data_IF_752822461831
#
_entry.id   IF_752822461831
#
_cell.length_a   1.000
_cell.length_b   1.000
_cell.length_c   1.000
_cell.angle_alpha   90.00
_cell.angle_beta   90.00
_cell.angle_gamma   90.00
#
_symmetry.space_group_name_H-M   'P 1'
#
loop_
_entity.id
_entity.type
_entity.pdbx_description
1 polymer ?
#
# COMPACT_ATOMS: atom_id res chain seq x y z
N UNK A 1 11.05 -23.69 -9.98
CA UNK A 1 10.34 -22.71 -10.52
C UNK A 1 9.39 -22.82 -11.85
N UNK A 2 8.03 -22.99 -11.42
CA UNK A 2 7.19 -22.73 -11.95
C UNK A 2 6.62 -21.65 -12.90
N UNK A 3 6.68 -21.83 -14.21
CA UNK A 3 6.08 -20.38 -14.90
C UNK A 3 5.48 -19.82 -14.40
N UNK A 4 5.87 -18.59 -14.00
CA UNK A 4 5.19 -17.70 -13.27
C UNK A 4 3.44 -17.08 -14.38
N UNK A 5 3.55 -17.82 -15.86
CA UNK A 5 2.77 -17.65 -16.67
C UNK A 5 1.83 -18.42 -16.16
N UNK A 6 1.84 -19.98 -15.54
CA UNK A 6 1.04 -20.80 -15.05
C UNK A 6 -0.13 -20.24 -13.91
N UNK A 7 0.33 -19.21 -12.92
CA UNK A 7 -0.44 -18.54 -12.43
C UNK A 7 -1.73 -17.66 -12.54
N UNK A 8 -1.52 -17.08 -13.40
CA UNK A 8 -2.30 -16.19 -13.58
C UNK A 8 -3.19 -16.79 -14.62
N UNK A 9 -2.82 -18.02 -15.61
CA UNK A 9 -3.82 -18.90 -16.17
C UNK A 9 -4.39 -20.24 -15.32
N UNK A 10 -3.61 -20.30 -14.34
CA UNK A 10 -4.51 -21.26 -13.31
C UNK A 10 -5.42 -21.10 -12.63
N UNK A 11 -5.49 -19.83 -12.26
CA UNK A 11 -6.81 -18.63 -12.04
C UNK A 11 -8.02 -18.98 -12.83
N UNK A 12 -7.72 -19.11 -13.93
CA UNK A 12 -8.93 -19.45 -14.82
C UNK A 12 -9.46 -20.78 -15.14
N UNK A 13 -8.76 -21.89 -14.59
CA UNK A 13 -9.14 -23.19 -15.39
C UNK A 13 -10.31 -23.91 -14.10
N UNK A 14 -10.63 -22.80 -13.35
CA UNK A 14 -11.31 -23.08 -11.92
C UNK A 14 -12.89 -22.28 -12.23
N UNK A 15 -13.58 -22.02 -12.90
CA UNK A 15 -14.21 -21.00 -13.08
C UNK A 15 -15.16 -21.31 -14.61
N UNK A 16 -16.99 -22.02 -14.19
CA UNK A 16 -17.61 -22.09 -15.25
C UNK A 16 -18.46 -20.81 -15.69
N UNK A 17 -18.69 -20.32 -16.49
CA UNK A 17 -20.01 -19.07 -16.92
C UNK A 17 -21.06 -19.61 -16.96
N UNK A 18 -21.88 -19.08 -15.74
CA UNK A 18 -23.29 -18.89 -15.46
C UNK A 18 -23.55 -18.29 -14.12
N UNK A 19 -24.25 -16.99 -14.18
CA UNK A 19 -25.09 -15.88 -13.46
C UNK A 19 -24.44 -15.21 -12.62
N UNK A 20 -25.27 -13.77 -13.44
CA UNK A 20 -24.96 -12.26 -13.00
C UNK A 20 -25.35 -11.73 -12.19
N UNK A 21 -24.26 -11.18 -11.33
CA UNK A 21 -24.38 -10.59 -9.66
C UNK A 21 -24.36 -11.43 -8.76
N UNK A 22 -24.52 -13.14 -8.82
CA UNK A 22 -23.72 -13.48 -8.26
C UNK A 22 -21.81 -13.54 -8.78
N UNK A 23 -21.61 -12.51 -8.31
CA UNK A 23 -20.44 -11.87 -9.67
C UNK A 23 -19.34 -11.97 -8.98
N UNK A 24 -19.25 -12.60 -7.41
CA UNK A 24 -17.88 -13.26 -7.66
C UNK A 24 -17.79 -14.89 -7.02
N UNK A 25 -17.94 -15.89 -8.02
CA UNK A 25 -17.68 -17.34 -7.19
C UNK A 25 -16.70 -17.27 -6.57
N UNK A 26 -16.01 -17.03 -5.70
CA UNK A 26 -14.81 -16.45 -4.67
C UNK A 26 -15.50 -16.05 -3.43
N UNK A 27 -15.74 -16.57 -2.42
CA UNK A 27 -15.95 -15.72 -1.14
C UNK A 27 -14.73 -15.21 -0.80
N UNK A 28 -15.20 -14.04 0.22
CA UNK A 28 -14.13 -13.36 0.34
C UNK A 28 -12.63 -14.59 1.12
N UNK A 29 -13.20 -15.60 1.68
CA UNK A 29 -12.34 -16.53 2.10
C UNK A 29 -11.28 -16.94 0.97
N UNK A 30 -11.93 -17.04 -0.34
CA UNK A 30 -11.42 -17.61 -1.46
C UNK A 30 -9.96 -16.36 -2.07
N UNK A 31 -10.75 -15.34 -1.90
CA UNK A 31 -9.44 -14.32 -2.35
C UNK A 31 -8.34 -14.43 -1.41
N UNK A 32 -8.66 -14.65 -0.20
CA UNK A 32 -7.68 -14.48 1.02
C UNK A 32 -6.74 -16.23 0.85
N UNK A 33 -7.40 -16.82 0.61
CA UNK A 33 -7.17 -18.27 0.29
C UNK A 33 -6.06 -18.17 -1.04
N UNK A 34 -6.07 -17.26 -1.85
CA UNK A 34 -5.47 -17.21 -2.97
C UNK A 34 -4.65 -16.43 -2.77
N UNK A 35 -4.39 -14.94 -2.10
CA UNK A 35 -3.71 -14.21 -1.89
C UNK A 35 -2.53 -14.63 -1.25
N UNK A 36 -3.08 -15.76 -0.34
CA UNK A 36 -2.10 -16.63 1.07
C UNK A 36 -1.73 -17.22 0.20
N UNK A 37 -1.84 -18.25 -0.67
CA UNK A 37 -1.48 -18.71 -1.88
C UNK A 37 -0.01 -18.13 -2.28
N UNK A 38 -0.38 -17.26 -2.94
CA UNK A 38 0.59 -15.93 -3.48
C UNK A 38 1.84 -15.61 -2.75
N UNK A 39 0.82 -15.19 -1.07
CA UNK A 39 2.01 -14.31 -0.76
C UNK A 39 2.68 -15.26 0.61
N UNK A 40 2.20 -17.10 0.30
CA UNK A 40 2.79 -18.08 0.60
C UNK A 40 4.40 -18.23 -0.05
N UNK A 41 3.98 -18.40 -1.34
CA UNK A 41 5.13 -18.14 -2.36
C UNK A 41 5.85 -17.07 -2.36
N UNK A 42 5.60 -15.81 -1.50
CA UNK A 42 6.57 -15.22 -0.94
C UNK A 42 6.78 -15.59 0.89
N UNK A 43 6.75 -16.78 1.12
CA UNK A 43 6.86 -17.02 2.39
C UNK A 43 8.35 -16.55 3.18
N UNK A 44 7.96 -16.02 4.34
CA UNK A 44 9.55 -15.77 4.78
C UNK A 44 9.48 -17.10 5.55
N UNK A 45 10.51 -17.87 5.39
CA UNK A 45 11.04 -18.71 6.39
C UNK A 45 11.49 -18.16 7.59
N UNK A 46 10.81 -19.02 8.65
CA UNK A 46 11.81 -18.67 10.09
C UNK A 46 13.17 -18.70 9.68
N UNK A 47 14.05 -18.82 8.96
CA UNK A 47 15.19 -19.18 9.01
C UNK A 47 15.97 -17.22 8.42
N UNK A 48 15.13 -16.62 6.79
CA UNK A 48 14.99 -15.82 6.65
C UNK A 48 14.26 -14.47 7.61
N UNK A 49 13.37 -14.89 8.58
CA UNK A 49 13.13 -14.15 10.05
C UNK A 49 14.67 -13.82 10.66
N UNK A 50 14.88 -14.66 11.04
CA UNK A 50 16.15 -14.64 12.07
C UNK A 50 17.91 -13.78 10.78
N UNK A 51 17.55 -14.14 9.65
CA UNK A 51 18.30 -13.44 8.51
C UNK A 51 17.93 -12.09 8.69
N UNK A 52 16.64 -11.70 8.70
CA UNK A 52 16.30 -10.30 9.15
C UNK A 52 16.49 -9.34 10.20
N UNK A 53 16.20 -10.09 11.35
CA UNK A 53 16.42 -9.91 12.73
C UNK A 53 17.90 -9.30 12.74
N UNK A 54 18.61 -9.78 11.76
CA UNK A 54 20.29 -9.61 12.00
C UNK A 54 20.86 -8.63 11.04
N UNK A 55 19.45 -8.41 9.80
CA UNK A 55 19.88 -7.78 8.52
C UNK A 55 19.37 -6.11 9.08
N UNK A 56 18.55 -6.37 9.99
CA UNK A 56 17.47 -4.73 10.49
C UNK A 56 18.49 -4.49 11.78
N UNK A 57 18.92 -5.54 12.56
CA UNK A 57 19.76 -4.67 13.49
C UNK A 57 21.41 -4.62 13.12
N UNK A 58 21.65 -4.99 11.67
CA UNK A 58 23.12 -4.48 11.51
C UNK A 58 22.97 -3.00 10.65
N UNK A 59 21.62 -2.69 10.03
CA UNK A 59 21.17 -1.64 9.25
C UNK A 59 20.94 -0.47 10.48
N UNK A 60 19.85 -1.02 11.61
CA UNK A 60 20.09 -0.21 12.74
C UNK A 60 21.29 -0.30 13.66
N UNK A 61 21.86 -1.17 13.78
CA UNK A 61 23.53 -0.82 14.24
C UNK A 61 24.63 0.13 12.94
N UNK A 62 24.36 -0.31 11.81
CA UNK A 62 25.64 0.83 10.58
C UNK A 62 24.83 2.01 11.09
N UNK A 63 23.37 2.12 11.22
CA UNK A 63 22.82 3.81 11.39
C UNK A 63 22.33 4.02 13.14
N UNK A 64 23.00 3.79 13.86
CA UNK A 64 22.91 4.27 14.92
C UNK A 64 23.55 5.08 15.58
N UNK A 65 24.36 5.99 14.11
CA UNK A 65 24.39 7.52 14.29
C UNK A 65 23.61 8.40 13.83
N UNK A 66 22.31 7.87 13.28
CA UNK A 66 20.93 8.68 13.02
C UNK A 66 20.50 9.30 13.57
N UNK A 67 21.35 10.02 14.92
CA UNK A 67 20.90 11.15 15.68
C UNK A 67 21.25 12.62 15.16
N UNK A 68 20.47 13.27 14.67
CA UNK A 68 20.55 14.71 14.12
C UNK A 68 21.34 14.60 12.56
N UNK A 69 20.53 14.53 11.26
CA UNK A 69 21.06 15.24 10.18
C UNK A 69 20.66 16.47 10.24
N UNK A 70 21.45 17.33 11.13
CA UNK A 70 21.47 18.71 10.96
C UNK A 70 22.61 19.06 10.63
N UNK A 71 22.92 19.92 9.31
CA UNK A 71 23.48 20.59 8.47
C UNK A 71 24.82 19.59 7.78
N UNK A 72 24.29 19.00 6.82
CA UNK A 72 25.45 18.70 5.87
C UNK A 72 25.31 20.34 4.52
N UNK A 73 26.37 20.89 4.68
CA UNK A 73 26.57 22.57 4.01
C UNK A 73 26.98 22.05 2.91
N UNK A 74 25.78 22.52 1.81
CA UNK A 74 25.12 22.20 0.76
C UNK A 74 24.69 21.55 0.30
N UNK A 75 23.67 20.74 0.60
CA UNK A 75 22.66 19.76 0.37
C UNK A 75 21.22 20.37 0.16
N UNK A 76 20.65 20.84 -0.67
CA UNK A 76 18.91 20.43 -0.45
C UNK A 76 18.37 19.80 0.53
N UNK A 77 17.61 20.09 0.76
CA UNK A 77 16.25 19.04 1.57
C UNK A 77 16.10 18.21 0.56
N UNK A 78 15.88 18.77 -0.58
CA UNK A 78 15.45 17.58 -1.68
C UNK A 78 16.31 16.88 -2.20
N UNK A 79 17.57 17.06 -2.10
CA UNK A 79 18.72 16.28 -2.11
C UNK A 79 18.84 14.98 -1.36
N UNK A 80 18.33 15.26 -0.18
CA UNK A 80 18.46 14.36 0.61
C UNK A 80 17.29 13.97 0.59
N UNK A 81 16.16 13.85 0.71
CA UNK A 81 15.17 13.14 0.55
C UNK A 81 14.92 12.51 -0.59
N UNK A 82 15.64 12.84 -1.93
CA UNK A 82 15.49 12.25 -2.97
C UNK A 82 17.15 10.74 -2.63
N UNK A 83 18.38 10.88 -2.28
CA UNK A 83 19.01 10.01 -1.79
C UNK A 83 18.18 9.07 -0.96
N UNK A 84 17.54 9.25 0.28
CA UNK A 84 17.04 8.05 0.76
C UNK A 84 15.53 7.66 0.54
N UNK A 85 14.82 8.21 -0.29
CA UNK A 85 13.85 7.55 -0.98
C UNK A 85 14.64 6.47 -2.06
N UNK A 86 15.54 6.76 -2.81
CA UNK A 86 16.54 6.22 -3.74
C UNK A 86 17.01 4.79 -2.84
N UNK A 87 17.41 4.73 -1.46
CA UNK A 87 17.89 3.34 -0.39
C UNK A 87 16.89 2.79 0.20
N UNK A 88 15.25 3.78 0.82
CA UNK A 88 14.38 2.96 0.90
C UNK A 88 13.39 2.18 -0.46
N UNK A 89 13.56 2.70 -2.09
CA UNK A 89 12.89 2.20 -3.13
C UNK A 89 13.93 0.51 -3.02
N UNK A 90 15.34 0.85 -3.34
CA UNK A 90 16.06 -0.54 -3.06
C UNK A 90 15.98 -1.37 -2.19
N UNK A 91 15.90 -1.07 -0.57
CA UNK A 91 15.21 -1.45 0.06
C UNK A 91 14.23 -2.75 -0.15
N UNK A 92 13.08 -2.11 -0.49
CA UNK A 92 11.29 -2.63 -0.41
C UNK A 92 11.74 -3.35 -2.11
N UNK A 93 12.10 -2.80 -2.78
CA UNK A 93 12.58 -4.33 -4.09
C UNK A 93 12.88 -5.16 -4.20
N UNK A 94 14.42 -4.90 -2.80
CA UNK A 94 15.14 -6.33 -2.52
C UNK A 94 14.26 -7.01 -1.20
N UNK A 95 13.72 -6.27 -0.59
CA UNK A 95 12.75 -7.14 0.73
C UNK A 95 11.37 -7.32 0.20
N UNK A 96 10.90 -6.71 0.10
CA UNK A 96 8.98 -7.06 -0.59
C UNK A 96 9.05 -7.09 -1.83
N UNK A 97 9.92 -6.93 -2.55
CA UNK A 97 9.15 -7.51 -4.27
C UNK A 97 10.40 -8.54 -4.31
N UNK A 98 10.99 -8.65 -3.72
CA UNK A 98 11.96 -10.29 -3.83
C UNK A 98 12.65 -10.50 -5.22
N UNK A 99 12.56 -9.55 -6.15
CA UNK A 99 12.86 -9.10 -7.71
C UNK A 99 11.80 -9.46 -8.38
N UNK A 100 10.64 -9.67 -8.08
CA UNK A 100 9.69 -9.39 -8.67
C UNK A 100 9.19 -8.92 -10.16
N UNK A 101 10.29 -7.88 -10.35
CA UNK A 101 10.26 -6.95 -10.87
C UNK A 101 12.03 -7.43 -11.45
N UNK A 102 11.99 -7.99 -13.24
CA UNK A 102 13.29 -8.37 -13.42
C UNK A 102 14.33 -7.23 -13.49
N UNK A 103 15.56 -6.92 -13.57
CA UNK A 103 16.39 -5.65 -13.60
C UNK A 103 16.04 -4.90 -14.81
N UNK A 104 15.97 -3.78 -14.65
CA UNK A 104 15.51 -2.55 -15.54
C UNK A 104 13.70 -3.04 -16.25
N UNK A 105 12.84 -2.96 -15.52
CA UNK A 105 11.82 -3.03 -15.60
C UNK A 105 10.84 -2.67 -15.00
N UNK A 106 11.42 -1.61 -13.44
CA UNK A 106 10.63 -1.03 -12.80
C UNK A 106 11.26 0.32 -12.38
N UNK A 107 11.10 1.16 -13.03
CA UNK A 107 11.96 2.50 -13.13
C UNK A 107 11.61 3.39 -11.35
N UNK A 108 12.01 4.41 -10.88
CA UNK A 108 10.98 5.17 -9.67
C UNK A 108 12.27 6.03 -10.06
N UNK A 109 11.28 7.41 -10.06
CA UNK A 109 11.86 8.80 -10.21
C UNK A 109 11.14 9.68 -8.72
N UNK A 110 11.34 10.50 -8.20
CA UNK A 110 11.05 11.63 -7.76
C UNK A 110 11.44 13.29 -7.99
N UNK A 111 9.96 13.73 -7.84
CA UNK A 111 9.86 14.50 -9.05
C UNK A 111 10.16 15.84 -7.64
N UNK A 112 10.93 16.94 -7.86
CA UNK A 112 11.05 18.12 -6.86
C UNK A 112 9.91 18.86 -7.16
N UNK A 113 9.63 19.70 -6.09
CA UNK A 113 8.75 21.05 -5.87
C UNK A 113 9.32 21.91 -6.69
N UNK A 114 10.39 22.47 -7.21
CA UNK A 114 10.82 23.16 -7.97
C UNK A 114 10.45 22.76 -9.44
N UNK A 115 10.37 21.40 -9.79
CA UNK A 115 10.59 21.17 -11.42
C UNK A 115 8.73 21.52 -11.97
N UNK A 116 8.71 21.45 -12.94
CA UNK A 116 7.59 21.85 -14.08
C UNK A 116 6.89 21.51 -14.13
N UNK A 117 7.03 20.02 -13.83
CA UNK A 117 6.19 18.24 -13.57
C UNK A 117 5.50 18.34 -12.14
N UNK A 118 6.06 18.83 -11.35
CA UNK A 118 5.66 19.24 -9.89
C UNK A 118 4.42 20.01 -9.67
N UNK A 119 4.46 21.62 -10.45
CA UNK A 119 4.03 22.67 -11.00
C UNK A 119 2.75 21.93 -11.62
N UNK A 120 2.57 20.85 -12.55
CA UNK A 120 1.64 20.78 -13.95
C UNK A 120 1.13 19.53 -12.71
N UNK A 121 1.43 19.05 -12.16
CA UNK A 121 1.12 17.86 -11.35
C UNK A 121 -0.16 19.02 -10.22
N UNK A 122 0.58 19.55 -9.32
CA UNK A 122 -0.22 20.97 -8.24
C UNK A 122 -1.42 21.07 -9.44
N UNK A 123 -1.60 21.74 -10.23
CA UNK A 123 -2.31 22.59 -10.71
C UNK A 123 -3.75 21.62 -11.40
N UNK A 124 -3.29 20.20 -11.75
CA UNK A 124 -4.62 19.74 -12.21
C UNK A 124 -4.85 18.59 -11.59
N UNK A 125 -3.80 17.83 -10.64
CA UNK A 125 -4.76 16.55 -10.47
C UNK A 125 -4.18 16.24 -8.39
N UNK A 126 -2.90 17.43 -8.44
CA UNK A 126 -2.51 17.58 -6.90
C UNK A 126 -1.44 15.86 -6.44
N UNK A 127 -1.74 15.30 -7.31
CA UNK A 127 -1.30 13.70 -7.15
C UNK A 127 -0.26 13.72 -5.98
N UNK A 128 -0.18 12.73 -5.27
CA UNK A 128 0.88 12.16 -4.13
C UNK A 128 2.21 11.43 -4.94
N UNK A 129 1.27 10.77 -6.18
CA UNK A 129 2.59 9.96 -6.78
C UNK A 129 2.15 9.27 -8.07
N UNK A 130 2.35 8.50 -8.85
CA UNK A 130 1.48 7.88 -9.67
C UNK A 130 2.52 6.50 -10.19
N UNK A 131 2.01 5.48 -10.52
CA UNK A 131 2.39 4.73 -11.31
C UNK A 131 2.06 4.37 -13.02
N UNK A 132 2.92 4.51 -14.11
CA UNK A 132 2.57 4.09 -15.47
C UNK A 132 3.11 2.76 -15.86
N UNK A 133 2.38 2.50 -16.37
CA UNK A 133 3.21 1.07 -17.41
C UNK A 133 3.33 1.04 -18.69
N UNK A 134 3.25 -0.20 -19.60
CA UNK A 134 3.38 -0.39 -21.30
C UNK A 134 2.51 -1.56 -20.83
N UNK A 135 1.57 -2.01 -19.63
CA UNK A 135 0.38 -2.99 -19.78
C UNK A 135 -0.19 -2.70 -20.85
N UNK A 136 -1.08 -1.70 -21.38
CA UNK A 136 -2.00 -1.71 -22.37
C UNK A 136 -1.62 -2.15 -23.94
N UNK A 137 -0.54 -2.21 -24.02
CA UNK A 137 0.28 -1.96 -25.49
C UNK A 137 -0.10 -3.81 -25.82
N UNK A 138 -0.52 -3.86 -26.44
CA UNK A 138 -0.78 -5.53 -27.42
C UNK A 138 0.05 -6.81 -27.17
N UNK A 139 1.22 -6.48 -27.58
CA UNK A 139 2.49 -7.11 -26.98
C UNK A 139 3.59 -7.54 -25.80
N UNK A 140 2.88 -6.84 -24.74
CA UNK A 140 3.33 -6.68 -23.53
C UNK A 140 3.02 -7.94 -22.84
N UNK A 141 4.12 -8.47 -22.79
CA UNK A 141 4.56 -9.95 -21.77
C UNK A 141 5.60 -9.56 -20.84
N UNK A 142 5.59 -11.12 -20.12
CA UNK A 142 6.24 -10.48 -18.22
C UNK A 142 7.71 -10.00 -18.45
N UNK A 143 8.05 -10.48 -19.68
CA UNK A 143 9.98 -10.27 -20.11
C UNK A 143 9.89 -8.84 -20.61
N UNK A 144 8.83 -8.15 -21.29
CA UNK A 144 8.93 -6.84 -21.78
C UNK A 144 7.94 -6.00 -21.26
N UNK A 145 7.25 -6.46 -20.05
CA UNK A 145 6.25 -5.21 -19.07
C UNK A 145 7.80 -4.15 -18.70
N UNK A 146 7.09 -3.00 -18.82
CA UNK A 146 8.24 -1.64 -17.87
C UNK A 146 7.00 -1.41 -17.31
N UNK A 147 7.44 -0.52 -16.15
CA UNK A 147 6.48 0.33 -15.43
C UNK A 147 7.54 1.43 -14.75
N UNK A 148 6.70 2.32 -14.41
CA UNK A 148 7.75 3.98 -14.17
C UNK A 148 6.81 4.11 -12.98
N UNK A 149 7.64 4.35 -11.76
CA UNK A 149 6.96 5.08 -10.36
C UNK A 149 7.06 6.46 -9.99
N UNK A 150 6.67 6.93 -10.01
CA UNK A 150 6.75 8.62 -9.51
C UNK A 150 6.34 9.12 -8.38
N UNK A 151 7.24 9.69 -7.63
CA UNK A 151 6.77 9.89 -6.05
C UNK A 151 7.19 11.81 -6.25
N UNK A 152 6.21 12.67 -5.67
CA UNK A 152 6.16 13.94 -5.57
C UNK A 152 6.80 14.40 -4.36
N UNK A 153 7.91 15.67 -4.19
CA UNK A 153 8.23 16.38 -3.16
C UNK A 153 6.98 16.30 -2.51
N UNK A 154 6.96 16.68 -1.24
CA UNK A 154 6.20 16.96 0.11
C UNK A 154 6.06 18.18 0.88
N UNK A 155 6.64 19.33 0.06
CA UNK A 155 7.73 20.65 0.71
C UNK A 155 6.63 21.40 2.06
N UNK A 156 5.65 20.93 2.25
CA UNK A 156 5.07 21.58 3.24
C UNK A 156 5.33 20.72 4.31
N UNK A 157 5.55 19.42 4.39
CA UNK A 157 5.63 18.87 5.83
C UNK A 157 7.03 18.66 6.28
N UNK A 158 7.22 20.25 7.20
CA UNK A 158 8.65 20.14 7.67
C UNK A 158 9.07 18.88 8.82
N UNK A 159 8.82 18.24 9.21
CA UNK A 159 9.44 17.25 10.17
C UNK A 159 9.66 15.95 9.39
N UNK A 160 11.01 15.75 9.71
CA UNK A 160 11.61 14.97 8.81
C UNK A 160 11.28 13.63 8.65
N UNK A 161 10.84 13.25 10.09
CA UNK A 161 10.62 12.07 10.11
C UNK A 161 8.87 11.27 9.34
N UNK A 162 7.81 12.66 9.80
CA UNK A 162 6.59 12.72 8.82
C UNK A 162 6.64 12.52 7.60
N UNK A 163 7.74 13.59 6.87
CA UNK A 163 7.90 13.78 5.57
C UNK A 163 8.93 12.14 5.07
N UNK A 164 9.42 11.54 5.74
CA UNK A 164 9.87 10.00 4.79
C UNK A 164 8.83 9.27 5.40
N UNK A 165 7.90 9.19 6.65
CA UNK A 165 7.20 8.21 6.56
C UNK A 165 5.78 8.49 5.64
N UNK A 166 5.13 9.66 5.01
CA UNK A 166 4.15 10.04 3.90
C UNK A 166 4.64 9.68 2.45
N UNK A 167 5.91 10.11 2.24
CA UNK A 167 6.46 9.95 1.02
C UNK A 167 6.98 8.49 0.68
N UNK A 168 7.18 7.87 1.87
CA UNK A 168 7.67 5.95 1.70
C UNK A 168 6.61 5.19 1.25
N UNK A 169 5.46 6.12 2.50
CA UNK A 169 3.98 5.45 1.93
C UNK A 169 3.22 5.99 0.93
N UNK A 170 3.54 6.92 0.38
CA UNK A 170 2.68 7.07 -1.59
C UNK A 170 4.42 6.17 -2.39
N UNK A 171 5.80 6.21 -2.09
CA UNK A 171 5.90 5.11 -3.11
C UNK A 171 5.76 3.62 -2.96
N UNK A 172 5.67 3.11 -1.67
CA UNK A 172 4.53 1.71 -1.48
C UNK A 172 3.29 1.88 -2.29
N UNK A 173 2.72 3.02 -2.00
CA UNK A 173 1.40 2.64 -2.88
C UNK A 173 1.31 2.99 -4.37
N UNK A 174 2.04 3.74 -4.80
CA UNK A 174 2.37 3.51 -6.17
C UNK A 174 3.20 2.03 -6.29
N UNK A 175 4.04 1.51 -5.93
CA UNK A 175 4.49 0.13 -6.12
C UNK A 175 3.26 -0.75 -5.97
N UNK A 176 2.38 -0.88 -4.79
CA UNK A 176 1.04 -1.70 -5.01
C UNK A 176 0.46 -1.92 -6.56
N UNK A 177 0.14 -0.47 -7.07
CA UNK A 177 -0.64 -0.24 -8.45
C UNK A 177 0.65 -1.13 -9.20
N UNK A 178 2.60 -0.84 -9.57
CA UNK A 178 2.60 -1.38 -10.06
C UNK A 178 2.76 -2.98 -10.13
N UNK A 179 2.43 -3.17 -8.79
CA UNK A 179 2.38 -4.78 -8.75
C UNK A 179 0.98 -5.60 -9.49
N UNK A 180 0.09 -4.85 -9.00
CA UNK A 180 -1.02 -5.25 -9.89
C UNK A 180 -1.33 -5.37 -11.29
N UNK A 181 -0.47 -4.60 -11.65
CA UNK A 181 -1.03 -3.91 -13.70
C UNK A 181 1.03 -5.56 -14.17
N UNK A 182 1.78 -5.59 -12.93
CA UNK A 182 2.26 -6.42 -13.55
C UNK A 182 2.06 -7.97 -13.90
N UNK A 183 1.11 -8.07 -12.66
CA UNK A 183 0.63 -9.31 -12.45
C UNK A 183 -0.58 -9.71 -13.05
N UNK A 184 -1.74 -8.68 -13.44
CA UNK A 184 -2.90 -8.71 -13.72
C UNK A 184 -3.33 -8.93 -15.04
N UNK A 185 -3.84 -10.39 -15.76
CA UNK A 185 -4.07 -10.39 -17.05
C UNK A 185 -4.55 -9.59 -17.90
N UNK A 186 -3.79 -8.29 -19.24
CA UNK A 186 -4.37 -7.57 -19.88
C UNK A 186 -5.46 -8.32 -20.87
N UNK A 187 -5.73 -9.05 -21.20
CA UNK A 187 -6.41 -9.71 -22.43
C UNK A 187 -7.99 -9.55 -22.52
N UNK A 188 -8.26 -9.57 -23.74
CA UNK A 188 -10.04 -9.02 -23.72
C UNK A 188 -10.50 -9.55 -23.27
N UNK A 189 -9.86 -11.38 -22.88
CA UNK A 189 -11.03 -12.01 -21.91
C UNK A 189 -11.34 -11.99 -20.79
N UNK A 190 -9.78 -11.28 -20.33
CA UNK A 190 -9.68 -11.02 -19.06
C UNK A 190 -10.50 -9.41 -18.32
N UNK A 191 -10.07 -8.27 -19.12
CA UNK A 191 -10.80 -7.09 -19.30
C UNK A 191 -11.91 -6.65 -18.73
N UNK A 192 -13.18 -7.66 -17.94
CA UNK A 192 -14.28 -7.90 -17.64
C UNK A 192 -13.72 -8.15 -15.84
N UNK A 193 -12.78 -8.50 -15.63
CA UNK A 193 -12.19 -9.73 -14.39
C UNK A 193 -11.04 -8.28 -13.88
N UNK A 194 -10.58 -7.47 -14.85
CA UNK A 194 -9.28 -6.10 -14.67
C UNK A 194 -10.31 -5.50 -13.52
N UNK A 195 -11.29 -4.92 -14.16
CA UNK A 195 -12.35 -3.97 -13.79
C UNK A 195 -12.48 -4.61 -12.08
N UNK A 196 -13.16 -5.49 -12.31
CA UNK A 196 -13.72 -6.35 -10.96
C UNK A 196 -12.65 -6.16 -9.93
N UNK A 197 -11.29 -6.66 -10.40
CA UNK A 197 -10.05 -6.93 -9.57
C UNK A 197 -9.13 -5.22 -9.10
N UNK A 198 -9.16 -4.53 -10.16
CA UNK A 198 -8.64 -3.22 -10.03
C UNK A 198 -9.46 -2.25 -9.77
N UNK A 199 -10.68 -2.15 -9.87
CA UNK A 199 -11.85 -1.26 -9.32
C UNK A 199 -11.20 0.18 -11.05
N UNK A 200 -12.46 0.78 -10.65
CA UNK A 200 -12.25 2.21 -11.53
C UNK A 200 -11.46 3.06 -11.79
N UNK A 201 -10.71 2.96 -9.96
CA UNK A 201 -9.86 4.17 -9.85
C UNK A 201 -8.10 3.57 -9.34
N UNK A 202 -8.14 1.98 -10.07
CA UNK A 202 -6.89 1.35 -9.82
C UNK A 202 -7.34 0.87 -8.18
N UNK A 203 -7.95 0.64 -7.08
CA UNK A 203 -7.77 0.81 -5.94
C UNK A 203 -9.04 -0.42 -5.38
N UNK A 204 -9.35 -1.14 -6.97
CA UNK A 204 -10.29 -2.15 -5.92
C UNK A 204 -9.69 -3.51 -4.97
N UNK A 205 -10.44 -4.27 -5.31
CA UNK A 205 -10.20 -5.62 -3.69
C UNK A 205 -8.97 -6.05 -4.29
N UNK A 206 -8.38 -6.09 -5.10
CA UNK A 206 -7.04 -6.94 -5.63
C UNK A 206 -5.58 -5.90 -4.81
N UNK A 207 -5.86 -5.02 -5.18
CA UNK A 207 -5.02 -3.44 -4.93
C UNK A 207 -5.01 -3.66 -3.02
N UNK A 208 -6.17 -3.38 -3.03
CA UNK A 208 -7.02 -3.13 -1.32
C UNK A 208 -5.84 -4.56 -0.66
N UNK A 209 -5.63 -5.81 -1.23
CA UNK A 209 -5.21 -7.37 -0.77
C UNK A 209 -3.68 -6.75 -0.70
N UNK A 210 -3.36 -6.54 -1.70
CA UNK A 210 -1.93 -6.38 -2.02
C UNK A 210 -1.21 -5.38 -1.00
N UNK A 211 -1.81 -4.11 -1.08
CA UNK A 211 -1.55 -2.59 -0.04
C UNK A 211 -1.88 -3.30 1.48
N UNK A 212 -2.70 -3.81 2.00
CA UNK A 212 -2.81 -4.45 3.17
C UNK A 212 -1.79 -5.42 3.39
N UNK A 213 -1.42 -6.32 2.66
CA UNK A 213 -0.07 -7.19 2.55
C UNK A 213 1.36 -6.30 3.02
N UNK A 214 1.27 -5.23 1.80
CA UNK A 214 2.78 -4.30 2.22
C UNK A 214 2.44 -3.59 3.60
N UNK A 215 1.27 -3.22 3.70
CA UNK A 215 1.39 -2.35 5.28
C UNK A 215 2.13 -3.38 6.93
N UNK A 216 1.40 -4.59 6.23
CA UNK A 216 1.49 -5.16 7.40
C UNK A 216 3.29 -6.37 7.41
N UNK A 217 3.62 -5.95 5.86
CA UNK A 217 5.38 -6.53 5.81
C UNK A 217 5.85 -5.49 6.22
N UNK A 218 5.59 -4.06 5.72
CA UNK A 218 6.87 -3.10 6.86
C UNK A 218 6.63 -2.81 7.73
N UNK A 219 5.62 -3.17 8.76
CA UNK A 219 5.65 -3.46 10.07
C UNK A 219 5.98 -4.58 10.53
N UNK A 220 5.99 -5.27 10.25
CA UNK A 220 6.81 -6.68 10.96
C UNK A 220 8.20 -6.66 10.18
N UNK A 221 8.94 -5.96 9.54
CA UNK A 221 10.21 -6.15 8.62
C UNK A 221 11.09 -4.62 9.05
N UNK A 222 10.60 -3.59 9.01
CA UNK A 222 10.83 -2.40 9.50
C UNK A 222 10.84 -1.61 10.95
N UNK A 223 9.73 -2.40 11.23
CA UNK A 223 9.19 -1.89 12.77
C UNK A 223 8.44 -0.32 13.14
N UNK A 224 7.79 -0.01 11.76
CA UNK A 224 7.16 1.24 11.60
C UNK A 224 5.68 0.67 11.39
N UNK A 225 4.64 1.76 10.97
CA UNK A 225 3.38 1.71 10.77
C UNK A 225 3.22 2.25 9.30
N UNK A 226 3.46 1.85 8.45
CA UNK A 226 3.80 2.51 7.42
C UNK A 226 1.70 2.78 6.47
N UNK A 227 1.40 3.93 5.89
CA UNK A 227 0.50 3.75 5.33
C UNK A 227 0.36 3.97 3.65
N UNK A 228 -0.70 3.39 3.34
CA UNK A 228 -1.27 3.44 2.02
C UNK A 228 -2.08 4.26 1.42
N UNK A 229 -3.37 4.71 2.16
CA UNK A 229 -4.28 5.56 2.26
C UNK A 229 -5.44 4.38 1.50
N UNK A 230 -5.71 2.95 2.15
CA UNK A 230 -6.42 2.23 1.67
C UNK A 230 -7.93 2.82 2.29
N UNK A 231 -8.20 3.14 3.27
CA UNK A 231 -8.89 3.64 3.71
C UNK A 231 -9.66 5.14 2.71
N UNK A 232 -9.41 6.04 2.36
CA UNK A 232 -9.46 6.94 1.48
C UNK A 232 -9.45 5.76 0.23
N UNK A 233 -8.62 5.72 -0.37
CA UNK A 233 -8.57 4.72 -1.73
C UNK A 233 -9.81 3.63 -1.85
N UNK A 234 -10.48 3.41 -0.85
CA UNK A 234 -11.48 2.85 -0.82
C UNK A 234 -12.86 3.57 -1.48
N UNK A 235 -12.77 5.18 -0.90
CA UNK A 235 -13.94 5.78 -0.86
C UNK A 235 -13.36 6.52 -1.70
N UNK A 236 -12.30 6.55 -2.49
CA UNK A 236 -12.57 7.09 -3.71
C UNK A 236 -13.24 6.23 -5.00
N UNK A 237 -12.42 4.92 -4.69
CA UNK A 237 -13.15 3.50 -5.59
C UNK A 237 -14.78 3.53 -5.55
N UNK A 238 -15.55 3.70 -4.46
CA UNK A 238 -16.88 3.57 -4.40
C UNK A 238 -17.46 4.79 -4.73
N UNK A 239 -16.79 5.84 -4.51
CA UNK A 239 -16.79 7.22 -5.01
C UNK A 239 -17.38 7.09 -6.61
N UNK A 240 -16.37 6.66 -7.30
CA UNK A 240 -16.64 6.67 -8.87
C UNK A 240 -17.39 5.26 -9.33
N UNK A 241 -17.60 4.35 -8.33
CA UNK A 241 -18.51 3.12 -8.76
C UNK A 241 -19.73 3.60 -8.35
N UNK A 242 -20.59 5.27 -7.85
CA UNK A 242 -21.43 5.05 -7.00
C UNK A 242 -21.89 3.98 -6.04
N UNK A 243 -21.77 3.77 -5.45
CA UNK A 243 -21.10 2.53 -4.60
C UNK A 243 -21.53 2.92 -2.99
N UNK A 244 -22.90 2.57 -2.37
CA UNK A 244 -22.77 2.52 -1.32
C UNK A 244 -22.22 1.42 0.21
N UNK A 245 -20.97 1.61 0.75
CA UNK A 245 -20.67 1.13 1.42
C UNK A 245 -21.82 0.26 2.96
N UNK A 246 -21.56 -1.01 2.84
CA UNK A 246 -22.07 -1.49 4.50
C UNK A 246 -20.91 -1.92 4.99
N UNK A 247 -21.07 -1.87 6.74
CA UNK A 247 -19.90 -1.87 7.75
C UNK A 247 -19.23 -2.69 7.38
N UNK A 248 -20.35 -4.33 7.08
CA UNK A 248 -19.01 -5.77 6.40
C UNK A 248 -18.34 -5.62 5.46
N UNK A 249 -18.23 -4.51 4.18
CA UNK A 249 -17.41 -4.52 3.48
C UNK A 249 -15.94 -3.47 3.75
N UNK A 250 -16.52 -2.52 4.73
CA UNK A 250 -15.32 -1.96 5.26
C UNK A 250 -14.51 -2.64 6.61
N UNK A 251 -14.94 -4.07 6.87
CA UNK A 251 -14.25 -4.51 8.03
C UNK A 251 -13.89 -5.69 7.73
N UNK A 252 -14.66 -5.65 6.17
CA UNK A 252 -13.86 -6.99 5.28
C UNK A 252 -12.27 -6.33 4.69
N UNK A 253 -12.27 -5.12 4.11
CA UNK A 253 -10.91 -4.67 3.54
C UNK A 253 -10.24 -4.15 4.71
N UNK A 254 -10.52 -4.52 6.60
CA UNK A 254 -9.85 -3.75 7.47
C UNK A 254 -9.33 -2.24 6.84
N UNK A 255 -10.26 -1.62 6.60
CA UNK A 255 -9.79 -0.11 6.84
C UNK A 255 -10.70 0.39 7.95
N UNK A 256 -9.73 2.13 8.33
CA UNK A 256 -10.57 2.79 9.14
C UNK A 256 -11.67 3.15 8.47
N UNK A 257 -12.65 3.11 9.66
CA UNK A 257 -14.02 3.28 9.19
C UNK A 257 -14.55 4.98 9.11
N UNK A 258 -13.94 6.06 10.32
CA UNK A 258 -13.93 7.21 10.43
C UNK A 258 -13.01 8.30 8.78
N UNK A 259 -11.40 7.33 8.83
CA UNK A 259 -10.80 7.92 7.53
C UNK A 259 -11.57 7.68 6.52
N UNK A 260 -12.12 6.48 6.02
CA UNK A 260 -13.30 6.13 4.82
C UNK A 260 -14.22 7.37 4.78
N UNK A 261 -15.19 7.47 5.57
CA UNK A 261 -16.64 8.99 6.04
C UNK A 261 -15.90 9.77 5.55
N UNK A 262 -14.66 10.27 6.06
CA UNK A 262 -14.46 11.79 6.05
C UNK A 262 -13.92 11.98 4.85
N UNK A 263 -13.09 10.70 3.59
CA UNK A 263 -12.48 11.33 2.39
C UNK A 263 -14.26 10.83 1.75
N UNK A 264 -15.16 10.00 2.32
CA UNK A 264 -16.35 9.91 0.99
C UNK A 264 -17.30 11.22 1.38
N UNK A 265 -17.11 12.21 2.63
CA UNK A 265 -17.82 13.12 2.60
C UNK A 265 -17.08 14.72 1.45
N UNK A 266 -15.66 14.66 1.48
CA UNK A 266 -14.66 15.50 0.68
C UNK A 266 -14.98 15.18 -0.91
N UNK A 267 -15.26 13.89 -1.49
CA UNK A 267 -15.70 13.39 -2.87
C UNK A 267 -17.18 13.76 -2.71
N UNK A 268 -17.73 13.90 -2.02
CA UNK A 268 -19.54 14.26 -2.22
C UNK A 268 -19.97 15.54 -2.27
N UNK A 269 -18.74 16.61 -1.69
CA UNK A 269 -18.90 17.97 -1.57
C UNK A 269 -18.14 18.65 -3.39
N UNK A 270 -17.43 18.28 -3.58
CA UNK A 270 -16.40 18.34 -4.79
C UNK A 270 -17.00 17.57 -6.05
N UNK A 271 -17.61 17.99 -6.53
CA UNK A 271 -18.43 17.15 -7.97
C UNK A 271 -16.99 16.97 -9.23
N UNK A 272 -15.66 17.92 -9.17
CA UNK A 272 -14.59 18.40 -9.71
C UNK A 272 -13.54 17.48 -9.08
N UNK A 273 -13.57 16.84 -8.28
CA UNK A 273 -12.47 16.04 -7.70
C UNK A 273 -12.28 14.48 -8.22
N UNK A 274 -12.26 14.82 -9.83
CA UNK A 274 -11.68 13.42 -10.20
C UNK A 274 -10.05 13.28 -10.11
N UNK A 275 -9.55 13.85 -8.80
CA UNK A 275 -7.78 13.81 -8.31
C UNK A 275 -7.09 14.16 -7.09
N UNK A 276 -8.08 13.92 -6.05
CA UNK A 276 -7.55 13.98 -4.69
C UNK A 276 -6.58 13.19 -4.41
N UNK A 277 -5.66 14.11 -4.86
CA UNK A 277 -4.28 13.32 -3.77
C UNK A 277 -4.64 13.51 -2.63
N UNK A 278 -4.00 12.88 -1.48
CA UNK A 278 -4.45 12.47 -0.29
C UNK A 278 -3.17 13.62 0.38
N UNK A 279 -3.42 14.67 0.72
CA UNK A 279 -2.65 15.64 1.53
C UNK A 279 -2.29 15.28 3.04
N UNK A 280 -1.71 13.94 2.81
CA UNK A 280 -0.99 13.81 4.09
C UNK A 280 -0.53 14.88 4.91
N UNK A 281 -0.59 16.09 4.56
CA UNK A 281 -0.44 17.43 5.19
C UNK A 281 -1.30 17.83 5.98
N UNK A 282 -3.00 17.60 5.92
CA UNK A 282 -3.65 17.90 6.85
C UNK A 282 -3.95 16.79 7.83
N UNK A 283 -2.98 15.78 7.99
CA UNK A 283 -2.82 15.12 9.42
C UNK A 283 -1.75 15.46 9.81
N UNK A 284 -0.65 15.73 9.24
CA UNK A 284 0.88 16.70 9.64
C UNK A 284 0.44 17.78 10.22
N UNK A 285 -0.43 18.43 9.97
CA UNK A 285 -0.68 20.28 10.47
C UNK A 285 -1.52 20.10 11.65
N UNK A 286 -2.49 19.05 11.95
CA UNK A 286 -3.25 19.16 12.50
C UNK A 286 -2.89 18.24 14.12
N UNK A 287 -1.78 18.01 13.85
CA UNK A 287 -0.58 17.44 14.65
C UNK A 287 0.04 18.55 15.57
N UNK A 288 0.42 19.05 16.93
CA UNK A 288 0.99 19.40 17.45
C UNK A 288 2.76 19.02 17.68
N UNK A 289 2.95 17.90 16.66
CA UNK A 289 4.48 17.18 16.50
C UNK A 289 4.34 16.08 17.37
N UNK A 290 3.60 15.74 17.98
CA UNK A 290 3.75 15.04 19.17
C UNK A 290 2.58 14.20 19.38
N UNK A 291 1.37 14.37 18.94
CA UNK A 291 0.19 12.97 19.03
C UNK A 291 0.57 12.60 17.13
N UNK A 292 0.90 11.20 17.65
CA UNK A 292 1.40 10.16 16.44
C UNK A 292 0.68 9.46 16.17
N UNK A 293 1.02 9.51 14.89
CA UNK A 293 0.92 8.69 13.50
C UNK A 293 -0.09 7.42 13.99
N UNK A 294 0.76 6.96 15.00
CA UNK A 294 0.15 5.44 15.71
C UNK A 294 -1.49 5.58 15.68
N UNK A 295 -2.22 7.25 16.32
CA UNK A 295 -3.65 7.24 16.57
C UNK A 295 -4.75 7.12 15.21
N UNK A 296 -3.52 6.72 14.19
CA UNK A 296 -4.79 6.99 12.97
C UNK A 296 -4.86 5.78 12.17
N UNK A 297 -4.43 4.39 12.72
CA UNK A 297 -5.38 3.04 12.70
C UNK A 297 -5.13 2.26 13.70
N UNK A 298 -5.19 2.31 15.01
CA UNK A 298 -4.89 2.06 16.74
C UNK A 298 -6.74 1.44 16.73
N UNK A 299 -7.45 0.54 15.81
CA UNK A 299 -8.67 -0.20 15.65
C UNK A 299 -8.11 -1.59 15.70
N UNK A 300 -6.76 -2.16 15.84
CA UNK A 300 -6.50 -3.07 16.79
C UNK A 300 -7.26 -3.14 18.50
N UNK A 301 -8.33 -3.68 18.60
CA UNK A 301 -9.02 -3.46 19.97
C UNK A 301 -8.11 -4.51 20.05
N UNK A 302 -7.47 -4.62 21.90
CA UNK A 302 -6.49 -5.74 21.83
C UNK A 302 -7.80 -5.46 22.82
N UNK A 303 -8.86 -6.23 22.69
CA UNK A 303 -9.91 -6.78 23.53
C UNK A 303 -9.02 -7.76 24.03
N UNK A 304 -8.26 -7.71 25.30
CA UNK A 304 -8.14 -8.17 25.99
C UNK A 304 -8.86 -9.19 26.76
N UNK A 305 -9.09 -10.54 25.85
CA UNK A 305 -9.93 -11.53 26.53
C UNK A 305 -9.21 -12.00 28.53
N UNK A 306 -9.18 -11.03 29.21
CA UNK A 306 -8.81 -11.38 30.64
C UNK A 306 -10.05 -11.97 31.19
N UNK A 307 -10.24 -13.24 30.85
CA UNK A 307 -11.39 -13.89 31.15
C UNK A 307 -10.33 -15.16 32.28
N UNK A 308 -9.55 -14.59 33.01
CA UNK A 308 -9.23 -15.71 33.71
C UNK A 308 -8.80 -15.00 35.40
N UNK A 309 -10.07 -15.04 35.82
CA UNK A 309 -9.92 -14.85 38.29
C UNK A 309 -11.02 -14.46 38.42
N UNK A 310 -11.61 -15.90 38.44
CA UNK A 310 -12.88 -15.88 39.90
C UNK A 310 -12.52 -17.16 40.51
N UNK A 311 -11.57 -16.76 41.11
CA UNK A 311 -11.45 -17.74 42.06
C UNK A 311 -12.22 -17.80 43.39
N UNK A 312 -13.00 -18.98 42.82
CA UNK A 312 -14.21 -19.52 43.83
C UNK A 312 -13.75 -19.85 45.07
N UNK A 313 -13.58 -18.86 46.11
CA UNK A 313 -13.78 -18.65 47.58
C UNK A 313 -15.25 -19.55 48.35
N UNK A 314 -14.27 -20.60 49.17
CA UNK A 314 -14.89 -20.85 50.54
C UNK A 314 -16.21 -21.05 50.53
N UNK A 315 -16.25 -22.39 50.65
CA UNK A 315 -16.87 -22.98 51.90
C UNK A 315 -17.03 -24.45 52.54
N UNK A 316 -15.94 -25.03 53.43
CA UNK A 316 -15.81 -26.20 54.14
C UNK A 316 -16.29 -25.85 55.53
N UNK A 317 -17.51 -26.67 55.84
CA UNK A 317 -17.62 -26.26 57.18
C UNK A 317 -17.70 -28.00 58.07
N UNK A 318 -16.75 -27.90 59.13
CA UNK A 318 -16.72 -28.84 60.06
C UNK A 318 -17.66 -29.51 61.00
#
# INVERSE_FOLDING_TARGET
MAPINQIVCHLRQALHPGEMWPLMGLTPLQVQERMDLLLETFEFTSETDKSWTTATEQYNKNNRGFTTYTNFPGSSQVSRDFDLLTKWYKIFNQTILKGLFPPGTLDFHFIPSESLEWTRNRDRACLDGYAVSNRQVCDTTPSTFKATVVVFEKPRIRCNVARIKVTTGNLLHELAHAILEAYACACQRCEKNILEGEGLTGHGPVWMAISRKIEITVLRVFGYRCWLGRSQSLAHEHHAARHRHTEKELSFFEVNERLYCEARMDFAQDENLSGVSFDAEDFAEKGDGVEDIEGLESDYSEDDENEDDMVESRNVKI
#
